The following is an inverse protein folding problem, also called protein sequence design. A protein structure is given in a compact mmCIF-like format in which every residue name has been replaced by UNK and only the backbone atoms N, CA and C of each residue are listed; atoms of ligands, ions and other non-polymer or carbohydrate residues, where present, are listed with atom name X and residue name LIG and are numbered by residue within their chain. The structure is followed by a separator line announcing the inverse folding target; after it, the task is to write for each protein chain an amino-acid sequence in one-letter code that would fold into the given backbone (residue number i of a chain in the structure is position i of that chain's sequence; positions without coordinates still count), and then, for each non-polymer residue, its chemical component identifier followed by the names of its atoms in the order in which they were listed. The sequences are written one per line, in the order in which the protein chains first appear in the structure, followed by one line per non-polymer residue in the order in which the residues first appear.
data_IF_134460462146
#
_entry.id   IF_134460462146
#
_cell.length_a   1.000
_cell.length_b   1.000
_cell.length_c   1.000
_cell.angle_alpha   90.00
_cell.angle_beta   90.00
_cell.angle_gamma   90.00
#
_symmetry.space_group_name_H-M   'P 1'
#
loop_
_entity.id
_entity.type
_entity.pdbx_description
1 polymer ?
#
# COMPACT_ATOMS: atom_id res chain seq x y z
N UNK A 1 16.44 -10.85 -30.46
CA UNK A 1 15.05 -10.33 -30.42
C UNK A 1 15.07 -10.50 -32.11
N UNK A 2 13.49 -11.02 -32.15
CA UNK A 2 13.09 -10.80 -33.61
C UNK A 2 12.35 -9.65 -33.38
N UNK A 3 13.15 -8.33 -34.27
CA UNK A 3 12.38 -7.14 -34.53
C UNK A 3 12.57 -6.34 -33.89
N UNK A 4 13.81 -6.23 -33.40
CA UNK A 4 14.06 -4.78 -32.44
C UNK A 4 13.59 -4.53 -31.20
N UNK A 5 12.54 -5.04 -30.43
CA UNK A 5 11.65 -4.89 -29.77
C UNK A 5 12.56 -5.39 -28.25
N UNK A 6 12.57 -4.26 -27.03
CA UNK A 6 13.02 -4.52 -25.87
C UNK A 6 12.15 -5.21 -25.31
N UNK A 7 12.88 -6.15 -24.54
CA UNK A 7 11.43 -7.32 -23.63
C UNK A 7 12.20 -6.96 -22.26
N UNK A 8 11.25 -7.17 -21.33
CA UNK A 8 11.69 -6.63 -20.02
C UNK A 8 10.65 -8.22 -19.08
N UNK A 9 11.44 -8.71 -18.33
CA UNK A 9 10.78 -9.89 -16.99
C UNK A 9 10.23 -8.85 -15.89
N UNK A 10 8.76 -9.45 -16.29
CA UNK A 10 7.36 -8.22 -14.97
C UNK A 10 7.77 -8.54 -13.94
N UNK A 11 7.86 -7.34 -13.32
CA UNK A 11 7.89 -7.09 -11.89
C UNK A 11 7.19 -7.28 -10.68
N UNK A 12 5.74 -7.49 -11.83
CA UNK A 12 4.07 -7.02 -10.97
C UNK A 12 3.41 -7.42 -12.11
N UNK A 13 2.10 -7.61 -11.66
CA UNK A 13 0.84 -7.69 -12.60
C UNK A 13 -0.18 -6.51 -12.32
N UNK A 14 -0.23 -5.89 -12.00
CA UNK A 14 -1.44 -4.62 -12.26
C UNK A 14 -1.13 -3.91 -13.29
N UNK A 15 0.20 -3.13 -13.66
CA UNK A 15 1.09 -2.49 -14.45
C UNK A 15 0.40 -3.07 -16.11
N UNK A 16 1.05 -4.51 -16.07
CA UNK A 16 0.20 -5.53 -17.42
C UNK A 16 -0.88 -5.38 -17.16
N UNK A 17 -2.22 -5.53 -16.54
CA UNK A 17 -3.63 -5.39 -16.05
C UNK A 17 -4.15 -4.07 -16.48
N UNK A 18 -3.65 -2.88 -16.35
CA UNK A 18 -3.64 -1.64 -16.53
C UNK A 18 -3.31 -1.65 -18.20
N UNK A 19 -2.08 -1.64 -18.77
CA UNK A 19 -2.54 -1.45 -20.00
C UNK A 19 -3.06 -2.48 -21.12
N UNK A 20 -3.58 -3.73 -19.87
CA UNK A 20 -4.67 -4.44 -21.43
C UNK A 20 -6.18 -3.59 -21.21
N UNK A 21 -6.11 -3.21 -20.57
CA UNK A 21 -7.39 -2.51 -20.16
C UNK A 21 -7.16 -1.31 -21.19
N UNK A 22 -6.63 -0.13 -21.16
CA UNK A 22 -6.02 0.47 -22.12
C UNK A 22 -6.31 0.08 -23.47
N UNK A 23 -5.43 -0.53 -23.90
CA UNK A 23 -5.09 -1.20 -25.05
C UNK A 23 -6.63 -1.53 -25.81
N UNK A 24 -7.24 -2.71 -25.35
CA UNK A 24 -8.44 -3.54 -25.67
C UNK A 24 -9.57 -2.44 -25.25
N UNK A 25 -9.47 -1.19 -25.01
CA UNK A 25 -11.02 -0.48 -25.02
C UNK A 25 -11.77 -0.83 -23.83
N UNK A 26 -11.41 -1.79 -22.84
CA UNK A 26 -12.05 -2.26 -21.87
C UNK A 26 -12.83 -1.14 -20.83
N UNK A 27 -12.21 0.23 -21.34
CA UNK A 27 -12.39 1.11 -20.31
C UNK A 27 -14.25 2.07 -21.10
N UNK A 28 -14.85 1.28 -21.78
CA UNK A 28 -16.47 1.19 -21.76
C UNK A 28 -17.19 0.58 -21.02
N UNK A 29 -16.82 -0.42 -20.36
CA UNK A 29 -17.62 -1.24 -19.00
C UNK A 29 -16.84 -0.59 -18.15
N UNK A 30 -17.32 0.62 -16.99
CA UNK A 30 -16.66 0.76 -15.97
C UNK A 30 -16.20 0.42 -15.28
N UNK A 31 -17.05 -1.06 -14.65
CA UNK A 31 -16.67 -2.11 -13.72
C UNK A 31 -16.01 -3.43 -14.50
N UNK A 32 -14.59 -3.49 -13.92
CA UNK A 32 -14.19 -4.53 -14.32
C UNK A 32 -13.34 -5.16 -12.47
N UNK A 33 -13.47 -6.55 -12.67
CA UNK A 33 -13.47 -7.46 -11.63
C UNK A 33 -11.66 -8.42 -12.46
N UNK A 34 -10.92 -8.57 -12.19
CA UNK A 34 -9.89 -8.89 -12.65
C UNK A 34 -8.95 -9.76 -11.74
N UNK A 35 -8.51 -10.65 -12.32
CA UNK A 35 -7.52 -11.49 -11.72
C UNK A 35 -6.26 -12.14 -12.77
N UNK A 36 -5.23 -12.27 -11.64
CA UNK A 36 -4.03 -12.86 -12.79
C UNK A 36 -3.02 -13.58 -11.93
N UNK A 37 -2.41 -14.54 -12.46
CA UNK A 37 -1.39 -15.25 -11.14
C UNK A 37 0.02 -15.83 -12.74
N UNK A 38 0.88 -15.83 -11.92
CA UNK A 38 2.15 -16.07 -12.79
C UNK A 38 3.43 -15.43 -12.05
N UNK A 39 4.22 -16.15 -12.77
CA UNK A 39 5.53 -15.79 -12.22
C UNK A 39 5.93 -14.52 -12.16
N UNK A 40 6.37 -13.61 -11.64
CA UNK A 40 6.99 -12.19 -11.75
C UNK A 40 8.63 -12.09 -10.95
N UNK A 41 9.47 -11.33 -11.66
CA UNK A 41 11.16 -11.34 -11.02
C UNK A 41 11.64 -10.00 -10.74
N UNK A 42 11.61 -9.91 -9.67
CA UNK A 42 12.80 -8.97 -8.95
C UNK A 42 14.15 -9.04 -8.68
N UNK A 43 14.68 -7.76 -8.88
CA UNK A 43 16.19 -7.98 -8.65
C UNK A 43 16.41 -7.88 -7.17
N UNK A 44 15.56 -8.77 -6.22
CA UNK A 44 15.85 -8.80 -5.00
C UNK A 44 17.27 -8.92 -4.20
N UNK A 45 17.64 -8.69 -3.16
CA UNK A 45 18.69 -9.08 -1.91
C UNK A 45 18.02 -10.37 -1.80
N UNK A 46 18.76 -11.40 -1.96
CA UNK A 46 18.20 -12.81 -1.63
C UNK A 46 17.70 -13.00 -0.15
N UNK A 47 16.91 -13.19 0.68
CA UNK A 47 16.50 -13.08 2.31
C UNK A 47 15.45 -14.06 2.25
N UNK A 48 15.43 -14.82 3.16
CA UNK A 48 14.17 -15.56 3.50
C UNK A 48 12.42 -14.42 3.39
N UNK A 49 11.91 -15.21 2.53
CA UNK A 49 10.62 -15.02 1.87
C UNK A 49 10.89 -13.89 0.72
N UNK A 50 11.32 -13.36 0.44
CA UNK A 50 12.17 -13.06 -1.17
C UNK A 50 13.18 -13.65 -1.71
N UNK A 51 12.13 -14.07 -2.84
CA UNK A 51 13.06 -14.91 -4.01
C UNK A 51 12.96 -13.67 -5.35
N UNK A 52 14.33 -13.87 -6.33
CA UNK A 52 14.18 -12.99 -7.73
C UNK A 52 13.06 -13.46 -8.56
N UNK A 53 12.76 -14.75 -8.51
CA UNK A 53 11.48 -15.46 -9.38
C UNK A 53 10.69 -15.61 -8.21
N UNK A 54 9.06 -15.18 -8.01
CA UNK A 54 8.39 -16.11 -7.14
C UNK A 54 6.92 -16.00 -7.99
N UNK A 55 5.84 -16.35 -7.34
CA UNK A 55 4.71 -16.62 -8.21
C UNK A 55 3.64 -15.40 -7.35
N UNK A 56 2.78 -14.86 -8.19
CA UNK A 56 2.06 -13.55 -7.35
C UNK A 56 0.59 -14.06 -7.95
N UNK A 57 -0.33 -14.11 -6.61
CA UNK A 57 -1.93 -14.02 -7.76
C UNK A 57 -2.23 -12.31 -7.35
N UNK A 58 -3.12 -11.36 -8.07
CA UNK A 58 -3.56 -10.61 -8.15
C UNK A 58 -4.92 -10.51 -7.95
N UNK A 59 -5.31 -9.43 -7.66
CA UNK A 59 -7.09 -9.35 -8.01
C UNK A 59 -7.17 -8.15 -7.95
N UNK A 60 -7.53 -7.37 -9.17
CA UNK A 60 -7.76 -6.04 -9.52
C UNK A 60 -9.24 -5.42 -9.77
N UNK A 61 -9.82 -4.85 -8.58
CA UNK A 61 -11.23 -4.03 -9.09
C UNK A 61 -11.52 -2.82 -9.46
N UNK A 62 -11.69 -2.37 -10.54
CA UNK A 62 -11.40 -1.78 -11.43
C UNK A 62 -13.03 -0.56 -11.79
N UNK A 63 -12.46 0.45 -11.98
CA UNK A 63 -14.26 1.62 -12.19
C UNK A 63 -15.54 1.40 -11.63
N UNK A 64 -14.66 1.34 -10.27
CA UNK A 64 -15.57 1.35 -8.41
C UNK A 64 -15.47 2.38 -7.84
N UNK A 65 -14.94 3.58 -7.89
CA UNK A 65 -14.44 4.15 -6.34
C UNK A 65 -15.37 4.34 -5.08
N UNK A 66 -15.51 3.35 -4.44
CA UNK A 66 -15.79 3.28 -2.51
C UNK A 66 -15.70 2.08 -1.98
N UNK A 67 -15.82 2.59 -0.62
CA UNK A 67 -15.17 1.41 -0.01
C UNK A 67 -16.10 0.40 0.41
N UNK A 68 -17.14 0.23 -0.28
CA UNK A 68 -17.69 -1.14 -0.65
C UNK A 68 -16.12 -2.20 -1.63
N UNK A 69 -15.60 -1.42 -2.38
CA UNK A 69 -14.75 -2.21 -3.23
C UNK A 69 -13.27 -2.67 -2.37
N UNK A 70 -13.39 -1.76 -1.61
CA UNK A 70 -11.88 -2.04 -1.02
C UNK A 70 -12.62 -3.38 0.06
N UNK A 71 -13.59 -3.23 1.08
CA UNK A 71 -13.70 -4.32 1.95
C UNK A 71 -14.77 -5.56 1.21
N UNK A 72 -14.56 -5.95 -0.17
CA UNK A 72 -14.57 -6.82 -1.22
C UNK A 72 -13.12 -7.19 -1.01
N UNK A 73 -12.32 -6.26 -1.37
CA UNK A 73 -11.05 -7.09 -2.21
C UNK A 73 -10.03 -7.28 -0.60
N UNK A 74 -10.31 -6.85 0.28
CA UNK A 74 -10.32 -7.67 1.77
C UNK A 74 -10.44 -8.95 2.15
N UNK A 75 -11.82 -8.67 2.44
CA UNK A 75 -12.36 -10.16 2.37
C UNK A 75 -12.19 -11.04 1.33
N UNK A 76 -11.96 -10.87 -0.33
CA UNK A 76 -11.57 -12.16 -0.79
C UNK A 76 -10.15 -12.44 -0.70
N UNK A 77 -9.09 -11.64 0.10
CA UNK A 77 -7.64 -11.83 0.28
C UNK A 77 -7.84 -12.81 1.61
N UNK A 78 -8.71 -12.17 2.88
CA UNK A 78 -9.07 -12.93 4.31
C UNK A 78 -9.20 -14.43 4.28
N UNK A 79 -10.13 -14.55 3.04
CA UNK A 79 -11.10 -15.74 2.51
C UNK A 79 -10.05 -16.64 2.11
N UNK A 80 -9.66 -16.20 1.07
CA UNK A 80 -8.04 -16.92 0.44
C UNK A 80 -7.28 -17.54 1.21
N UNK A 81 -6.83 -16.82 2.29
CA UNK A 81 -6.12 -17.12 2.90
C UNK A 81 -6.18 -18.29 4.40
N UNK A 82 -7.30 -17.71 4.71
CA UNK A 82 -7.89 -18.71 5.41
C UNK A 82 -8.30 -20.12 4.95
N UNK A 83 -8.70 -20.69 3.55
CA UNK A 83 -8.90 -20.94 2.84
C UNK A 83 -7.57 -22.27 2.25
N UNK A 84 -6.84 -21.65 2.38
CA UNK A 84 -5.22 -22.04 1.88
C UNK A 84 -4.72 -22.70 3.55
N UNK A 85 -5.41 -22.46 4.67
CA UNK A 85 -4.96 -22.89 5.94
C UNK A 85 -3.99 -22.32 6.52
N UNK A 86 -4.01 -21.35 6.03
CA UNK A 86 -2.93 -20.03 6.87
C UNK A 86 -3.49 -19.60 8.22
N UNK A 87 -2.79 -20.17 9.28
CA UNK A 87 -2.87 -19.33 10.76
C UNK A 87 -2.57 -18.31 11.17
N UNK A 88 -3.03 -17.47 11.92
CA UNK A 88 -2.46 -16.42 12.64
C UNK A 88 -2.62 -15.79 11.63
N UNK A 89 -3.41 -15.10 11.19
CA UNK A 89 -3.58 -13.54 9.97
C UNK A 89 -3.71 -12.57 10.96
N UNK A 90 -3.00 -11.53 10.59
CA UNK A 90 -3.50 -10.26 11.23
C UNK A 90 -3.73 -9.75 9.99
N UNK A 91 -4.47 -8.78 9.92
CA UNK A 91 -4.97 -7.84 9.16
C UNK A 91 -4.92 -6.20 9.68
N UNK A 92 -3.76 -5.50 8.72
CA UNK A 92 -3.72 -4.05 9.79
C UNK A 92 -4.13 -3.31 8.15
N UNK A 93 -5.03 -2.18 9.39
CA UNK A 93 -5.34 -1.51 7.80
C UNK A 93 -4.94 0.29 8.37
N UNK A 94 -5.03 1.05 7.12
CA UNK A 94 -4.80 2.42 7.16
C UNK A 94 -5.53 2.97 6.15
N UNK A 95 -5.46 4.47 6.60
CA UNK A 95 -5.92 5.44 5.14
C UNK A 95 -4.83 6.60 5.20
N UNK A 96 -4.57 6.40 3.48
CA UNK A 96 -3.75 7.31 2.80
C UNK A 96 -4.63 8.48 2.94
N UNK A 97 -6.41 8.79 3.00
CA UNK A 97 -6.70 10.06 2.68
C UNK A 97 -7.11 10.24 0.81
N UNK A 98 -7.64 11.24 0.72
CA UNK A 98 -7.39 12.01 -0.54
C UNK A 98 -6.06 12.48 -1.20
N UNK A 99 -5.97 12.87 -2.47
CA UNK A 99 -4.57 13.35 -2.53
C UNK A 99 -4.40 14.72 -1.84
N UNK A 100 -5.65 16.11 -1.97
CA UNK A 100 -5.35 16.96 -0.79
C UNK A 100 -4.81 16.77 0.26
N UNK A 101 -5.56 15.82 1.56
CA UNK A 101 -5.25 15.30 2.58
C UNK A 101 -3.74 14.59 2.48
N UNK A 102 -3.43 13.91 1.48
CA UNK A 102 -1.95 13.46 1.58
C UNK A 102 -0.88 14.57 1.30
N UNK A 103 -1.57 16.32 0.26
CA UNK A 103 -0.69 16.92 0.14
C UNK A 103 -0.38 18.08 1.17
N UNK A 104 -1.59 18.45 2.12
CA UNK A 104 -1.87 18.77 3.44
C UNK A 104 -0.60 18.42 4.26
N UNK A 105 -0.96 17.33 4.70
CA UNK A 105 0.26 16.36 5.41
C UNK A 105 1.26 16.42 5.11
N UNK A 106 2.30 16.01 3.84
CA UNK A 106 3.49 16.71 3.25
C UNK A 106 3.85 17.90 3.54
N UNK A 107 3.33 18.51 3.26
CA UNK A 107 3.34 20.25 3.36
C UNK A 107 4.10 20.11 4.75
N UNK A 108 3.00 19.98 5.71
CA UNK A 108 3.23 19.77 7.43
C UNK A 108 4.82 18.90 7.22
N UNK A 109 4.51 17.73 7.39
CA UNK A 109 5.78 16.86 7.51
C UNK A 109 7.26 17.59 7.23
N UNK A 110 7.14 18.23 5.95
CA UNK A 110 8.12 18.68 5.24
C UNK A 110 8.61 19.71 6.19
N UNK A 111 8.22 20.83 6.54
CA UNK A 111 8.33 22.09 7.83
C UNK A 111 8.29 21.63 8.75
N UNK A 112 8.40 20.07 9.45
CA UNK A 112 8.41 19.87 10.74
C UNK A 112 10.03 18.85 10.14
N UNK A 113 10.41 17.98 9.33
CA UNK A 113 11.70 17.68 9.21
C UNK A 113 13.09 19.11 9.07
N UNK A 114 12.69 19.85 8.34
CA UNK A 114 13.45 20.90 8.44
C UNK A 114 13.50 21.81 9.73
N UNK A 115 12.57 21.29 10.47
CA UNK A 115 13.12 22.08 12.01
C UNK A 115 13.99 20.71 12.94
N UNK A 116 13.69 19.53 12.17
CA UNK A 116 14.34 18.52 12.86
C UNK A 116 15.76 18.25 12.56
N UNK A 117 16.28 18.86 11.23
CA UNK A 117 16.83 17.87 9.87
C UNK A 117 18.07 17.99 10.81
N UNK A 118 18.75 18.25 12.20
CA UNK A 118 20.10 17.80 13.02
C UNK A 118 19.28 16.93 13.58
N UNK A 119 18.55 16.60 13.99
CA UNK A 119 18.59 15.32 14.89
C UNK A 119 17.98 14.02 14.41
N UNK A 120 17.69 14.57 12.63
CA UNK A 120 17.87 12.68 11.98
C UNK A 120 18.75 12.30 12.01
N UNK A 121 19.26 11.14 11.61
CA UNK A 121 20.14 10.37 10.95
C UNK A 121 20.61 10.32 9.45
N UNK A 122 22.28 10.33 9.01
CA UNK A 122 22.58 11.15 8.07
C UNK A 122 21.39 10.21 6.72
N UNK A 123 21.25 9.18 6.73
CA UNK A 123 20.33 8.21 5.68
C UNK A 123 18.95 8.99 5.43
N UNK A 124 18.30 9.42 6.90
CA UNK A 124 16.91 9.94 6.90
C UNK A 124 17.25 11.67 6.34
N UNK A 125 18.40 12.50 6.82
CA UNK A 125 18.68 13.46 6.37
C UNK A 125 18.28 13.76 4.15
N UNK A 126 19.10 12.67 4.18
CA UNK A 126 19.43 12.51 2.36
C UNK A 126 18.14 12.48 1.83
N UNK A 127 16.89 11.56 2.26
CA UNK A 127 16.19 11.24 2.21
C UNK A 127 14.83 12.11 1.83
N UNK A 128 15.00 13.94 2.76
CA UNK A 128 14.25 14.81 3.10
C UNK A 128 14.04 15.55 1.41
N UNK A 129 14.97 15.55 0.50
CA UNK A 129 14.73 15.96 -0.76
C UNK A 129 14.02 15.16 -1.78
N UNK A 130 14.43 13.65 -1.51
CA UNK A 130 14.04 12.60 -2.19
C UNK A 130 12.91 12.13 -2.65
N UNK A 131 12.22 11.69 -1.21
CA UNK A 131 11.70 10.86 -0.67
C UNK A 131 11.31 10.87 0.68
N UNK A 132 10.57 11.99 1.51
CA UNK A 132 10.61 12.50 2.80
C UNK A 132 9.89 11.33 3.48
N UNK A 133 8.36 10.40 2.88
CA UNK A 133 7.45 9.76 3.75
C UNK A 133 8.91 8.50 3.57
N UNK A 134 9.75 8.36 2.96
CA UNK A 134 10.70 6.89 3.52
C UNK A 134 11.42 7.47 5.18
N UNK A 135 11.39 8.14 5.36
CA UNK A 135 11.59 8.60 7.03
C UNK A 135 11.30 7.64 7.84
N UNK A 136 10.14 7.65 7.82
CA UNK A 136 8.99 6.67 8.46
C UNK A 136 9.52 5.17 8.46
N UNK A 137 9.74 4.64 7.26
CA UNK A 137 10.64 3.44 7.43
C UNK A 137 12.28 3.03 7.98
N UNK A 138 12.68 4.21 8.75
CA UNK A 138 13.72 4.38 9.14
C UNK A 138 14.55 3.23 10.31
N UNK A 139 15.11 2.30 10.22
CA UNK A 139 15.48 1.72 11.41
C UNK A 139 16.63 2.12 12.17
N UNK A 140 16.77 3.67 12.25
CA UNK A 140 17.38 4.12 13.46
C UNK A 140 16.44 4.08 14.55
N UNK A 141 17.24 4.06 15.51
CA UNK A 141 16.50 4.26 16.98
C UNK A 141 16.04 5.76 17.03
N UNK A 142 17.07 6.57 17.27
CA UNK A 142 16.75 8.33 17.40
C UNK A 142 15.73 8.70 16.62
N UNK A 143 15.95 8.18 15.26
CA UNK A 143 14.70 8.83 14.40
C UNK A 143 13.45 7.88 14.64
N UNK A 144 13.16 7.02 14.64
CA UNK A 144 12.41 6.52 15.45
C UNK A 144 11.47 7.09 16.52
N UNK A 145 12.43 7.28 16.86
CA UNK A 145 12.06 8.24 18.92
C UNK A 145 11.14 9.70 18.61
N UNK A 146 12.04 10.46 17.11
CA UNK A 146 11.88 11.73 17.21
C UNK A 146 10.75 11.88 15.96
N UNK A 147 10.63 10.47 15.40
CA UNK A 147 8.93 10.47 14.47
C UNK A 147 7.72 10.03 15.75
N UNK A 148 8.21 9.63 16.79
CA UNK A 148 6.62 9.72 17.69
C UNK A 148 5.67 10.82 17.56
N UNK A 149 6.60 12.32 17.06
CA UNK A 149 6.29 13.57 17.39
C UNK A 149 5.98 14.10 16.35
N UNK A 150 6.26 13.45 14.81
CA UNK A 150 5.94 13.88 13.82
C UNK A 150 4.36 14.24 13.76
N UNK A 151 4.18 14.35 12.97
CA UNK A 151 3.05 14.82 12.02
C UNK A 151 2.39 13.85 11.64
N UNK A 152 0.86 13.21 11.48
CA UNK A 152 0.55 12.31 11.52
C UNK A 152 -0.21 12.40 10.52
N UNK A 153 -0.37 11.51 9.46
CA UNK A 153 -1.76 11.74 8.14
C UNK A 153 -2.96 11.90 8.42
N UNK A 154 -3.37 11.13 9.32
CA UNK A 154 -4.33 10.76 10.28
C UNK A 154 -5.29 12.41 10.57
N UNK A 155 -4.53 13.16 10.84
CA UNK A 155 -4.62 14.98 11.49
C UNK A 155 -5.06 15.64 10.28
N UNK A 156 -4.83 15.37 9.09
CA UNK A 156 -4.86 15.83 7.62
C UNK A 156 -6.12 15.52 7.32
N UNK A 157 -6.92 14.54 7.53
CA UNK A 157 -7.93 14.06 6.94
C UNK A 157 -9.01 14.78 6.57
N UNK A 158 -9.36 14.81 5.24
CA UNK A 158 -11.00 15.43 5.68
C UNK A 158 -11.88 14.65 5.84
N UNK A 159 -13.36 15.53 6.03
CA UNK A 159 -14.40 14.62 6.64
C UNK A 159 -14.77 14.06 5.84
N UNK A 160 -14.57 13.61 4.75
CA UNK A 160 -14.81 12.68 3.82
C UNK A 160 -14.52 11.31 3.71
N UNK A 161 -13.07 11.98 4.09
CA UNK A 161 -11.40 10.64 4.41
C UNK A 161 -12.09 10.11 5.31
N UNK A 162 -12.44 11.34 6.72
CA UNK A 162 -12.68 10.62 7.83
C UNK A 162 -14.07 9.31 7.75
N UNK A 163 -14.72 9.78 7.63
CA UNK A 163 -16.35 9.37 6.73
C UNK A 163 -15.79 7.93 6.13
N UNK A 164 -15.02 7.75 5.48
CA UNK A 164 -14.84 6.63 4.52
C UNK A 164 -14.12 5.63 4.89
N UNK A 165 -12.94 5.92 5.89
CA UNK A 165 -11.94 5.19 7.13
C UNK A 165 -13.13 4.38 8.07
N UNK A 166 -13.99 5.14 8.64
CA UNK A 166 -14.70 4.81 9.77
C UNK A 166 -15.78 3.66 8.77
N UNK A 167 -16.46 3.90 7.57
CA UNK A 167 -17.18 3.06 6.89
C UNK A 167 -16.37 1.90 6.69
N UNK A 168 -15.69 1.92 6.36
CA UNK A 168 -14.56 0.60 6.19
C UNK A 168 -14.20 -0.51 7.43
N UNK A 169 -13.89 0.64 8.66
CA UNK A 169 -14.40 -0.12 10.15
C UNK A 169 -15.26 -1.13 10.56
N UNK A 170 -16.30 -0.36 10.02
CA UNK A 170 -17.97 -1.11 10.22
C UNK A 170 -18.21 -1.81 9.64
N UNK A 171 -17.63 -2.03 8.35
CA UNK A 171 -17.79 -3.34 7.50
C UNK A 171 -16.50 -4.48 7.60
N UNK A 172 -15.87 -4.25 8.28
CA UNK A 172 -14.76 -5.43 9.06
C UNK A 172 -15.71 -5.53 10.18
N UNK A 173 -16.07 -5.17 11.08
CA UNK A 173 -16.69 -5.58 12.11
C UNK A 173 -17.97 -6.32 11.94
N UNK A 174 -18.51 -5.84 10.57
CA UNK A 174 -20.27 -6.27 10.41
C UNK A 174 -19.98 -7.92 9.82
N UNK A 175 -18.00 -8.03 8.82
CA UNK A 175 -17.73 -9.43 8.35
C UNK A 175 -17.19 -10.03 9.56
N UNK A 176 -17.05 -9.67 10.78
CA UNK A 176 -16.30 -10.26 11.37
C UNK A 176 -14.71 -10.94 11.38
N UNK A 177 -13.87 -9.67 10.66
CA UNK A 177 -12.98 -9.41 9.86
C UNK A 177 -12.00 -8.68 11.05
N UNK A 178 -11.25 -9.33 12.40
CA UNK A 178 -10.55 -8.56 13.02
C UNK A 178 -9.25 -7.47 12.66
N UNK A 179 -9.25 -6.18 12.83
CA UNK A 179 -8.20 -5.73 12.70
C UNK A 179 -7.33 -4.82 13.38
N UNK A 180 -6.32 -4.23 12.70
CA UNK A 180 -5.33 -3.45 14.11
C UNK A 180 -5.31 -2.02 13.26
N UNK A 181 -5.55 -1.50 13.80
CA UNK A 181 -4.94 0.51 12.85
C UNK A 181 -3.76 0.43 13.09
N UNK A 182 -3.14 0.37 12.22
CA UNK A 182 -1.53 1.04 11.80
C UNK A 182 -0.90 2.10 11.11
N UNK A 183 -0.94 3.22 11.77
CA UNK A 183 -0.50 4.04 10.72
C UNK A 183 0.06 4.51 10.62
N UNK A 184 1.48 3.60 10.16
CA UNK A 184 2.64 3.76 9.98
C UNK A 184 2.88 2.76 8.52
N UNK A 185 1.73 2.16 8.35
CA UNK A 185 1.78 1.54 7.17
C UNK A 185 1.07 2.47 5.86
N UNK A 186 2.27 2.65 5.40
CA UNK A 186 2.38 2.82 4.01
C UNK A 186 3.06 2.44 3.15
N UNK A 187 3.01 2.86 1.87
CA UNK A 187 2.96 2.30 0.55
C UNK A 187 3.48 2.75 -0.27
N UNK A 188 4.67 2.38 -0.97
CA UNK A 188 5.60 3.64 -1.56
C UNK A 188 5.51 4.06 -3.21
N UNK A 189 4.09 3.89 -3.42
CA UNK A 189 3.75 4.50 -5.01
C UNK A 189 2.86 5.42 -4.52
N UNK A 190 3.37 6.66 -4.82
CA UNK A 190 2.55 8.10 -4.89
C UNK A 190 0.87 8.75 -5.47
N UNK A 191 0.50 7.23 -6.33
CA UNK A 191 -0.50 6.95 -6.44
C UNK A 191 -2.10 6.44 -5.43
N UNK A 192 -1.20 6.02 -4.62
CA UNK A 192 -2.66 4.84 -3.56
C UNK A 192 -2.52 6.32 -3.19
N UNK A 193 -4.35 6.17 -2.43
CA UNK A 193 -5.18 7.05 -2.20
C UNK A 193 -6.20 6.29 -1.32
N UNK A 194 -6.62 6.22 0.13
CA UNK A 194 -7.80 5.89 0.84
C UNK A 194 -7.11 4.41 1.29
N UNK A 195 -7.98 2.83 1.48
CA UNK A 195 -7.44 2.41 1.84
C UNK A 195 -6.36 1.50 1.50
N UNK A 196 -5.32 1.58 2.97
CA UNK A 196 -4.14 0.55 2.55
C UNK A 196 -4.34 -0.40 3.60
N UNK A 197 -3.84 -1.67 3.34
CA UNK A 197 -3.99 -2.72 4.33
C UNK A 197 -2.67 -3.74 3.80
N UNK A 198 -2.56 -4.59 4.60
CA UNK A 198 -1.83 -5.82 4.44
C UNK A 198 -2.34 -7.06 5.46
N UNK A 199 -2.21 -8.15 5.01
CA UNK A 199 -2.44 -9.12 5.92
C UNK A 199 -1.06 -9.94 6.51
N UNK A 200 -0.72 -10.50 7.57
CA UNK A 200 0.66 -10.89 7.87
C UNK A 200 0.16 -12.06 8.43
N UNK A 201 1.17 -13.52 8.66
CA UNK A 201 0.78 -13.97 9.49
C UNK A 201 2.32 -14.38 9.96
N UNK A 202 1.95 -14.47 11.60
CA UNK A 202 3.27 -15.22 12.43
C UNK A 202 3.99 -16.82 11.57
N UNK A 203 3.27 -17.68 11.42
CA UNK A 203 3.56 -18.51 10.94
C UNK A 203 4.36 -18.71 9.54
N UNK A 204 4.92 -17.61 8.74
CA UNK A 204 4.91 -17.63 7.50
C UNK A 204 6.73 -16.68 7.48
N UNK A 205 6.64 -16.08 9.00
CA UNK A 205 8.12 -15.41 9.66
C UNK A 205 8.14 -13.75 8.98
#
# INVERSE_FOLDING_TARGET
DRGERSCTLRPEGTASVARALIQNGISSNPLQKLWYMGPMFRYERPQAGRQRQFHQLGVEFIGYESVRSDIEIIALAWDILRRLGIKELNLEINTLGDINDRLNFQNSFLKWLEINKNSLDFDSQKRIDKNPLRIFDSKNVQTKKLLENAPRLFDFLSEKSHKRYSELKKYLEDLKIPYIENYNLVRGLDYYTHTAFEITSGALG
#
